data_IF_377308077187
#
_entry.id   IF_377308077187
#
_cell.length_a   1.000
_cell.length_b   1.000
_cell.length_c   1.000
_cell.angle_alpha   90.00
_cell.angle_beta   90.00
_cell.angle_gamma   90.00
#
_symmetry.space_group_name_H-M   'P 1'
#
loop_
_entity.id
_entity.type
_entity.pdbx_description
1 polymer ?
#
# COMPACT_ATOMS: atom_id res chain seq x y z
N UNK A 1 2.08 9.93 -7.52
CA UNK A 1 1.56 8.90 -7.91
C UNK A 1 2.09 8.15 -6.77
N UNK A 2 1.10 6.86 -5.79
CA UNK A 2 2.07 5.99 -5.04
C UNK A 2 1.82 4.62 -5.73
N UNK A 3 3.38 4.03 -5.78
CA UNK A 3 3.25 2.91 -6.61
C UNK A 3 3.76 1.58 -5.42
N UNK A 4 3.12 0.81 -5.02
CA UNK A 4 3.15 -0.29 -4.42
C UNK A 4 3.71 -1.66 -4.78
N UNK A 5 4.79 -2.12 -4.30
CA UNK A 5 5.05 -3.34 -4.83
C UNK A 5 5.11 -4.48 -4.08
N UNK A 6 3.60 -5.54 -4.57
CA UNK A 6 2.97 -5.98 -3.14
C UNK A 6 3.89 -7.16 -2.12
N UNK A 7 4.17 -7.48 -1.09
CA UNK A 7 5.45 -8.26 -0.51
C UNK A 7 5.41 -9.30 -0.92
N UNK A 8 4.96 -10.05 -1.74
CA UNK A 8 5.17 -11.46 -2.83
C UNK A 8 6.15 -11.22 -4.09
N UNK A 9 6.30 -9.51 -4.04
CA UNK A 9 7.42 -9.08 -5.03
C UNK A 9 6.73 -9.53 -6.61
N UNK A 10 4.97 -10.18 -6.77
CA UNK A 10 4.88 -10.60 -8.27
C UNK A 10 3.80 -9.45 -8.92
N UNK A 11 3.92 -8.23 -8.58
CA UNK A 11 2.71 -7.07 -8.77
C UNK A 11 2.70 -5.56 -8.30
N UNK A 12 3.22 -5.22 -9.20
CA UNK A 12 3.65 -3.51 -8.96
C UNK A 12 2.36 -2.87 -9.34
N UNK A 13 1.78 -2.09 -8.04
CA UNK A 13 0.35 -2.08 -8.14
C UNK A 13 -0.16 -0.06 -8.29
N UNK A 14 -0.82 0.99 -8.98
CA UNK A 14 -1.01 2.18 -8.80
C UNK A 14 -1.83 2.13 -7.63
N UNK A 15 -1.73 2.67 -6.43
CA UNK A 15 -2.93 2.69 -5.21
C UNK A 15 -3.10 4.28 -5.12
N UNK A 16 -4.74 4.47 -4.79
CA UNK A 16 -5.09 6.28 -4.27
C UNK A 16 -5.19 5.71 -3.07
N UNK A 17 -5.19 4.76 -2.43
CA UNK A 17 -5.84 4.48 -1.19
C UNK A 17 -4.90 3.79 -0.37
N UNK A 18 -4.60 3.39 0.46
CA UNK A 18 -3.79 2.34 1.35
C UNK A 18 -4.78 2.22 2.47
N UNK A 19 -5.29 0.73 3.27
CA UNK A 19 -5.69 1.23 4.34
C UNK A 19 -5.55 -0.54 5.11
N UNK A 20 -5.34 -0.14 5.89
CA UNK A 20 -5.50 -1.42 6.97
C UNK A 20 -6.70 -2.63 7.50
N UNK A 21 -6.75 -3.64 7.44
CA UNK A 21 -7.93 -4.49 7.61
C UNK A 21 -7.29 -5.73 8.08
N UNK A 22 -7.41 -5.40 9.55
CA UNK A 22 -6.80 -6.37 10.42
C UNK A 22 -5.38 -6.06 10.34
N UNK A 23 -4.94 -7.67 10.49
CA UNK A 23 -4.01 -8.06 9.76
C UNK A 23 -3.14 -7.62 8.52
N UNK A 24 -3.89 -7.49 7.28
CA UNK A 24 -4.00 -7.29 6.08
C UNK A 24 -3.95 -5.52 5.84
N UNK A 25 -2.69 -5.08 4.39
CA UNK A 25 -2.79 -4.13 4.24
C UNK A 25 -3.49 -4.43 2.94
N UNK A 26 -4.45 -3.65 2.45
CA UNK A 26 -5.36 -3.09 1.08
C UNK A 26 -4.67 -1.91 0.58
N UNK A 27 -4.84 -2.19 -0.79
CA UNK A 27 -4.57 -0.63 -1.54
C UNK A 27 -6.04 -0.62 -2.32
N UNK A 28 -6.52 0.52 -2.95
CA UNK A 28 -7.97 0.90 -3.65
C UNK A 28 -6.95 1.25 -5.08
N UNK A 29 -6.99 0.43 -6.21
CA UNK A 29 -6.10 0.46 -7.47
C UNK A 29 -7.77 1.06 -8.42
N UNK A 30 -8.05 2.27 -8.60
CA UNK A 30 -9.60 2.63 -8.32
C UNK A 30 -9.53 2.62 -10.27
N UNK A 31 -10.30 1.87 -10.85
CA UNK A 31 -10.41 1.41 -12.49
C UNK A 31 -11.30 2.40 -13.38
N UNK A 32 -12.34 2.59 -12.63
CA UNK A 32 -13.33 3.43 -13.29
C UNK A 32 -14.55 4.06 -12.33
N UNK A 33 -15.02 5.25 -12.43
CA UNK A 33 -15.89 6.09 -11.71
C UNK A 33 -16.69 4.76 -10.92
N UNK A 34 -17.46 3.89 -11.34
CA UNK A 34 -18.39 2.82 -10.87
C UNK A 34 -18.04 1.61 -9.96
N UNK A 35 -16.36 1.14 -10.15
CA UNK A 35 -15.80 0.07 -9.48
C UNK A 35 -14.60 0.30 -8.61
N UNK A 36 -15.02 0.04 -7.50
CA UNK A 36 -13.98 0.29 -6.18
C UNK A 36 -13.30 -1.05 -6.32
N UNK A 37 -12.00 -1.21 -6.88
CA UNK A 37 -11.16 -2.55 -6.68
C UNK A 37 -10.06 -2.65 -5.74
N UNK A 38 -10.08 -2.93 -4.64
CA UNK A 38 -9.41 -3.08 -4.03
C UNK A 38 -8.45 -4.69 -3.55
N UNK A 39 -7.36 -4.32 -3.41
CA UNK A 39 -5.99 -5.37 -3.72
C UNK A 39 -5.30 -5.44 -2.32
N UNK A 40 -5.18 -6.79 -1.87
CA UNK A 40 -4.17 -6.97 -0.94
C UNK A 40 -2.68 -6.60 -1.03
N UNK A 41 -2.37 -5.89 -0.58
CA UNK A 41 -0.52 -5.57 -0.88
C UNK A 41 0.64 -6.31 0.00
N UNK A 42 -0.06 -6.59 1.30
CA UNK A 42 0.62 -7.38 1.76
C UNK A 42 -0.08 -7.94 2.78
N UNK A 43 0.36 -8.98 3.93
CA UNK A 43 -0.21 -9.46 5.32
C UNK A 43 0.71 -9.68 5.83
N UNK A 44 0.26 -8.97 7.64
CA UNK A 44 1.62 -9.27 8.60
C UNK A 44 1.03 -10.09 9.55
N UNK A 45 1.44 -10.38 10.43
CA UNK A 45 1.78 -11.28 12.29
C UNK A 45 0.71 -10.21 12.53
N UNK A 46 0.50 -9.22 12.87
CA UNK A 46 -0.19 -8.23 13.62
C UNK A 46 -0.90 -7.06 13.27
N UNK A 47 -1.79 -6.91 13.80
CA UNK A 47 -2.47 -5.26 13.48
C UNK A 47 -1.70 -3.90 13.67
N UNK A 48 -0.82 -3.94 14.67
CA UNK A 48 0.26 -3.22 14.58
C UNK A 48 1.20 -3.14 13.60
N UNK A 49 2.01 -4.34 12.82
CA UNK A 49 2.71 -4.29 12.15
C UNK A 49 2.15 -3.81 10.84
N UNK A 50 0.82 -4.08 10.69
CA UNK A 50 0.11 -3.78 9.47
C UNK A 50 -0.11 -1.82 9.56
N UNK A 51 -0.44 -1.29 10.68
CA UNK A 51 -0.61 0.21 10.64
C UNK A 51 0.87 0.26 10.87
N UNK A 52 2.39 0.42 11.40
CA UNK A 52 3.33 0.45 11.21
C UNK A 52 3.86 0.63 9.60
N UNK A 53 3.53 -0.14 8.68
CA UNK A 53 4.13 0.25 7.10
C UNK A 53 3.40 0.88 6.91
N UNK A 54 1.79 1.02 7.27
CA UNK A 54 1.07 2.33 6.86
C UNK A 54 2.04 3.44 6.95
N UNK A 55 2.22 4.06 8.41
CA UNK A 55 2.57 4.89 8.58
C UNK A 55 4.59 5.41 7.78
N UNK A 56 4.82 4.20 7.69
CA UNK A 56 5.88 3.93 6.73
C UNK A 56 5.88 4.56 5.23
N UNK A 57 4.26 4.14 4.57
CA UNK A 57 4.14 5.09 3.50
C UNK A 57 4.37 6.73 3.70
N UNK A 58 3.12 6.41 4.56
CA UNK A 58 3.21 8.05 5.13
C UNK A 58 4.39 8.85 4.84
N UNK A 59 5.39 8.42 5.92
CA UNK A 59 6.43 8.98 6.50
C UNK A 59 7.27 9.37 4.73
N UNK A 60 7.58 8.33 3.88
CA UNK A 60 7.94 8.11 2.74
C UNK A 60 7.63 9.21 1.42
N UNK A 61 6.10 10.01 1.80
CA UNK A 61 5.40 10.39 1.11
C UNK A 61 5.67 11.77 1.51
N UNK A 62 5.40 11.93 2.75
CA UNK A 62 6.20 13.37 3.30
C UNK A 62 7.35 14.03 2.89
N UNK A 63 8.49 12.79 3.07
CA UNK A 63 9.87 12.57 2.26
C UNK A 63 10.11 13.10 0.58
N UNK A 64 8.99 12.37 0.25
CA UNK A 64 9.48 12.95 -1.44
C UNK A 64 8.30 13.90 -1.95
N UNK A 65 8.66 15.47 -1.81
CA UNK A 65 7.74 16.43 -2.24
C UNK A 65 7.00 17.04 -3.39
N UNK A 66 7.39 15.82 -4.39
CA UNK A 66 6.91 15.79 -5.57
C UNK A 66 7.11 14.55 -7.23
N UNK A 67 6.30 13.65 -7.42
CA UNK A 67 7.03 12.63 -7.70
C UNK A 67 6.24 11.43 -7.87
N UNK A 68 6.51 10.45 -8.63
CA UNK A 68 5.86 9.22 -8.36
C UNK A 68 6.70 8.05 -7.52
N UNK A 69 6.46 7.78 -6.05
CA UNK A 69 6.54 7.59 -4.85
C UNK A 69 6.34 6.12 -5.05
N UNK A 70 7.53 5.10 -5.31
CA UNK A 70 7.55 3.57 -5.15
C UNK A 70 7.72 3.05 -3.80
N UNK A 71 7.11 2.81 -3.00
CA UNK A 71 6.93 1.73 -1.91
C UNK A 71 7.17 0.41 -1.77
N UNK A 72 8.01 -0.31 -1.63
CA UNK A 72 8.16 -1.97 -1.08
C UNK A 72 7.50 -2.40 0.25
N UNK A 73 6.18 -3.31 -0.10
CA UNK A 73 5.57 -3.99 1.20
C UNK A 73 6.95 -4.83 1.27
N UNK A 74 7.43 -4.68 3.02
CA UNK A 74 8.63 -5.25 3.71
C UNK A 74 7.94 -6.59 3.71
N UNK A 75 8.75 -7.43 4.13
CA UNK A 75 8.79 -8.78 4.08
C UNK A 75 8.21 -9.19 5.46
N UNK A 76 7.95 -10.15 5.92
CA UNK A 76 7.05 -10.76 6.73
C UNK A 76 8.03 -10.45 7.51
#
# INVERSE_FOLDING_TARGET
>A
MLWVLTQNKRSLVNVKEVTVKGKTVEGIISRSFFVYWSRVLGEYDSHERAMDVVKQIHKKLEGEARGSTAFSMPDM
#
